data_IF_979699553929
#
_entry.id   IF_979699553929
#
_cell.length_a   1.000
_cell.length_b   1.000
_cell.length_c   1.000
_cell.angle_alpha   90.00
_cell.angle_beta   90.00
_cell.angle_gamma   90.00
#
_symmetry.space_group_name_H-M   'P 1'
#
loop_
_entity.id
_entity.type
_entity.pdbx_description
1 polymer ?
#
# COMPACT_ATOMS: atom_id res chain seq x y z
N UNK A 1 43.98 5.29 -17.03
CA UNK A 1 42.57 5.24 -17.03
C UNK A 1 41.91 4.25 -16.89
N UNK A 2 41.10 4.15 -15.36
CA UNK A 2 40.26 2.96 -15.49
C UNK A 2 39.04 3.27 -15.65
N UNK A 3 38.67 2.24 -17.09
CA UNK A 3 36.75 2.40 -16.74
C UNK A 3 36.05 2.14 -16.19
N UNK A 4 35.12 3.41 -16.24
CA UNK A 4 33.78 3.18 -15.18
C UNK A 4 33.14 1.68 -15.31
N UNK A 5 32.89 1.03 -14.67
CA UNK A 5 32.24 -0.30 -14.14
C UNK A 5 31.10 0.06 -14.38
N UNK A 6 29.93 -0.26 -15.51
CA UNK A 6 28.53 0.06 -15.53
C UNK A 6 28.14 -0.54 -13.93
N UNK A 7 27.48 0.61 -12.81
CA UNK A 7 26.43 -0.64 -12.32
C UNK A 7 25.50 -1.73 -13.27
N UNK A 8 26.06 -3.14 -12.50
CA UNK A 8 24.89 -3.96 -12.66
C UNK A 8 23.60 -4.02 -12.22
N UNK A 9 22.26 -3.89 -13.21
CA UNK A 9 21.14 -3.55 -12.63
C UNK A 9 20.33 -5.09 -13.01
N UNK A 10 20.03 -5.85 -11.95
CA UNK A 10 19.81 -6.95 -13.02
C UNK A 10 17.64 -6.98 -12.95
N UNK A 11 17.53 -7.18 -14.40
CA UNK A 11 16.14 -7.37 -14.90
C UNK A 11 15.04 -7.55 -13.84
N UNK A 12 15.25 -8.34 -13.15
CA UNK A 12 14.46 -9.46 -12.32
C UNK A 12 14.47 -8.59 -10.75
N UNK A 13 15.39 -8.53 -10.06
CA UNK A 13 15.57 -8.06 -8.61
C UNK A 13 15.85 -6.67 -8.70
N UNK A 14 16.61 -6.26 -9.16
CA UNK A 14 16.75 -4.81 -9.26
C UNK A 14 18.68 -4.75 -8.54
N UNK A 15 19.28 -6.27 -8.65
CA UNK A 15 20.72 -6.91 -7.90
C UNK A 15 21.39 -6.33 -8.52
N UNK A 16 22.95 -6.37 -7.84
CA UNK A 16 23.83 -6.13 -8.19
C UNK A 16 24.24 -7.24 -9.42
N UNK A 17 23.86 -8.33 -10.21
CA UNK A 17 24.39 -9.12 -10.88
C UNK A 17 23.66 -9.38 -12.41
N UNK A 18 24.54 -9.88 -12.72
CA UNK A 18 23.66 -9.81 -14.53
C UNK A 18 22.48 -10.84 -14.54
N UNK A 19 21.20 -10.37 -15.25
CA UNK A 19 20.05 -10.94 -15.31
C UNK A 19 19.72 -12.49 -15.44
N UNK A 20 20.73 -12.96 -16.39
CA UNK A 20 20.76 -14.23 -16.34
C UNK A 20 20.64 -15.52 -14.68
N UNK A 21 21.51 -14.50 -14.38
CA UNK A 21 22.53 -15.01 -13.05
C UNK A 21 21.49 -14.88 -11.74
N UNK A 22 20.30 -14.64 -11.99
CA UNK A 22 19.32 -14.00 -10.94
C UNK A 22 18.88 -15.20 -9.68
N UNK A 23 19.73 -15.00 -8.67
CA UNK A 23 19.22 -15.86 -7.57
C UNK A 23 17.65 -15.37 -6.78
N UNK A 24 17.29 -15.09 -7.36
CA UNK A 24 15.87 -14.53 -6.51
C UNK A 24 14.77 -14.93 -7.61
N UNK A 25 14.57 -14.79 -8.91
CA UNK A 25 13.60 -15.28 -9.71
C UNK A 25 14.42 -15.54 -10.96
N UNK A 26 13.64 -17.13 -11.00
CA UNK A 26 14.02 -17.75 -12.98
C UNK A 26 13.26 -17.11 -13.77
N UNK A 27 11.92 -16.29 -13.98
CA UNK A 27 11.34 -16.44 -14.66
C UNK A 27 11.67 -14.66 -15.10
N UNK A 28 11.35 -14.14 -16.21
CA UNK A 28 11.24 -12.61 -16.28
C UNK A 28 10.80 -11.69 -15.83
N UNK A 29 11.01 -10.44 -15.20
CA UNK A 29 9.88 -9.61 -15.13
C UNK A 29 8.60 -9.32 -15.61
N UNK A 30 7.74 -9.67 -15.46
CA UNK A 30 6.32 -9.67 -15.43
C UNK A 30 6.10 -8.07 -16.58
N UNK A 31 5.63 -7.32 -17.55
CA UNK A 31 5.28 -6.42 -18.64
C UNK A 31 4.52 -5.33 -17.71
N UNK A 32 4.11 -5.69 -16.74
CA UNK A 32 3.09 -4.84 -15.83
C UNK A 32 3.82 -3.63 -15.54
N UNK A 33 3.49 -2.59 -15.65
CA UNK A 33 4.53 -1.25 -15.24
C UNK A 33 4.72 -0.89 -13.55
N UNK A 34 4.16 -1.87 -12.62
CA UNK A 34 4.93 -1.67 -11.29
C UNK A 34 6.11 -2.72 -11.13
N UNK A 35 6.01 -3.71 -11.90
CA UNK A 35 7.45 -3.97 -12.10
C UNK A 35 8.32 -4.08 -12.63
N UNK A 36 8.18 -2.45 -13.41
CA UNK A 36 9.30 -1.28 -14.09
C UNK A 36 9.34 -0.54 -12.73
N UNK A 37 8.45 0.02 -12.04
CA UNK A 37 8.15 1.61 -11.93
C UNK A 37 9.27 1.52 -11.39
N UNK A 38 9.86 0.52 -10.57
CA UNK A 38 11.22 1.05 -9.05
C UNK A 38 12.43 0.45 -9.77
N UNK A 39 12.70 0.16 -11.09
CA UNK A 39 13.57 -0.69 -11.97
C UNK A 39 14.30 0.64 -11.55
N UNK A 40 15.48 0.51 -11.15
CA UNK A 40 16.93 1.30 -11.02
C UNK A 40 16.13 2.59 -10.67
N UNK A 41 15.43 2.91 -9.41
CA UNK A 41 15.27 3.76 -8.70
C UNK A 41 15.65 3.68 -7.28
N UNK A 42 16.47 4.39 -6.91
CA UNK A 42 17.36 4.91 -5.60
C UNK A 42 16.28 4.99 -4.51
N UNK A 43 15.08 5.75 -4.51
CA UNK A 43 14.06 6.00 -3.92
C UNK A 43 12.52 5.35 -4.64
N UNK A 44 12.34 3.90 -4.72
CA UNK A 44 11.50 3.66 -5.00
C UNK A 44 9.82 3.35 -4.61
N UNK A 45 8.93 4.26 -5.32
CA UNK A 45 7.76 4.89 -4.56
C UNK A 45 7.24 3.51 -4.19
N UNK A 46 6.68 3.55 -2.92
CA UNK A 46 6.18 2.47 -1.99
C UNK A 46 5.34 3.07 -1.34
N UNK A 47 3.96 2.38 -0.66
CA UNK A 47 2.71 2.69 -0.43
C UNK A 47 3.50 3.15 1.27
N UNK A 48 3.49 4.40 1.52
CA UNK A 48 4.45 4.77 3.34
C UNK A 48 5.23 4.57 2.52
N UNK A 49 6.08 6.79 2.78
CA UNK A 49 7.25 7.00 3.54
C UNK A 49 7.25 6.43 4.70
N UNK A 50 8.41 5.66 4.74
CA UNK A 50 9.28 5.18 5.73
C UNK A 50 9.13 6.81 6.88
N UNK A 51 8.03 7.12 8.18
CA UNK A 51 8.06 8.02 8.55
C UNK A 51 9.43 8.06 9.73
N UNK A 52 10.09 7.61 9.05
CA UNK A 52 11.47 7.39 10.17
C UNK A 52 11.16 6.43 10.86
N UNK A 53 11.99 5.82 11.22
CA UNK A 53 11.97 4.83 12.67
C UNK A 53 11.69 5.21 14.12
N UNK A 54 10.16 5.91 14.03
CA UNK A 54 9.69 6.32 15.51
C UNK A 54 9.42 5.63 16.36
N UNK A 55 10.15 5.70 17.31
CA UNK A 55 9.50 4.86 18.38
C UNK A 55 8.78 5.34 19.55
N UNK A 56 7.42 4.71 19.50
CA UNK A 56 6.08 5.53 20.32
C UNK A 56 6.82 5.09 21.68
N UNK A 57 6.95 5.08 23.04
CA UNK A 57 7.25 4.64 24.30
C UNK A 57 5.81 4.76 24.80
N UNK A 58 5.19 5.63 25.24
CA UNK A 58 3.91 5.72 25.91
C UNK A 58 2.48 5.32 25.24
N UNK A 59 2.18 4.45 24.32
CA UNK A 59 1.19 4.69 23.39
C UNK A 59 0.14 3.52 24.40
N UNK A 60 -1.07 3.74 24.02
CA UNK A 60 -2.23 2.57 24.42
C UNK A 60 -2.58 1.83 23.14
N UNK A 61 -2.43 0.35 23.04
CA UNK A 61 -3.30 -0.22 22.18
C UNK A 61 -4.65 -0.48 22.79
N UNK A 62 -5.73 0.02 21.86
CA UNK A 62 -7.12 0.00 21.86
C UNK A 62 -7.10 -1.40 21.10
N UNK A 63 -8.08 -2.27 21.51
CA UNK A 63 -8.14 -3.69 21.39
C UNK A 63 -9.35 -3.61 20.10
N UNK A 64 -9.76 -3.68 18.98
CA UNK A 64 -11.09 -3.78 18.17
C UNK A 64 -11.39 -5.23 17.58
N UNK A 65 -12.45 -4.75 17.77
CA UNK A 65 -13.35 -6.19 17.04
C UNK A 65 -12.71 -7.02 15.77
N UNK A 66 -13.02 -8.24 16.11
CA UNK A 66 -12.73 -9.46 15.18
C UNK A 66 -13.58 -9.49 14.21
N UNK A 67 -14.30 -8.67 13.71
CA UNK A 67 -15.39 -9.03 12.85
C UNK A 67 -15.17 -8.78 11.18
N UNK A 68 -14.04 -9.28 10.79
CA UNK A 68 -13.31 -8.72 9.93
C UNK A 68 -13.44 -7.21 9.28
N UNK A 69 -14.02 -6.16 10.39
CA UNK A 69 -13.71 -4.52 10.19
C UNK A 69 -13.04 -4.45 10.86
N UNK A 70 -11.72 -4.77 11.33
CA UNK A 70 -11.15 -4.04 12.18
C UNK A 70 -10.72 -3.36 11.62
N UNK A 71 -9.76 -2.95 10.70
CA UNK A 71 -8.95 -1.73 10.15
C UNK A 71 -10.01 -0.71 10.05
N UNK A 72 -11.15 -0.45 9.61
CA UNK A 72 -12.29 0.35 9.69
C UNK A 72 -12.82 0.46 11.48
N UNK A 73 -12.63 0.08 12.34
CA UNK A 73 -12.86 0.14 13.75
C UNK A 73 -11.78 1.17 14.13
N UNK A 74 -10.80 0.97 13.85
CA UNK A 74 -9.17 1.69 13.88
C UNK A 74 -9.65 3.18 13.31
N UNK A 75 -9.95 3.02 12.45
CA UNK A 75 -9.92 4.24 11.49
C UNK A 75 -10.78 5.13 12.09
N UNK A 76 -12.05 4.93 12.70
CA UNK A 76 -13.49 5.19 13.25
C UNK A 76 -12.72 5.74 14.73
N UNK A 77 -12.09 4.89 15.02
CA UNK A 77 -12.21 5.16 16.33
C UNK A 77 -10.95 6.03 16.53
N UNK A 78 -10.37 6.30 15.59
CA UNK A 78 -9.03 7.82 15.65
C UNK A 78 -10.10 8.77 14.85
N UNK A 79 -11.13 9.08 14.18
CA UNK A 79 -11.87 9.91 13.74
C UNK A 79 -12.88 10.57 14.50
N UNK A 80 -13.32 9.70 15.58
CA UNK A 80 -14.26 10.29 16.39
C UNK A 80 -15.65 10.34 16.44
N UNK A 81 -15.82 9.93 14.95
CA UNK A 81 -17.36 11.14 14.13
C UNK A 81 -17.91 9.69 13.22
N UNK A 82 -17.74 8.66 12.77
CA UNK A 82 -18.57 7.66 12.35
C UNK A 82 -18.23 6.13 13.27
N UNK A 83 -18.85 5.98 12.21
CA UNK A 83 -18.57 4.08 12.80
C UNK A 83 -18.07 3.31 11.75
N UNK A 84 -17.45 2.06 11.71
CA UNK A 84 -16.82 1.59 10.99
C UNK A 84 -17.15 0.81 9.69
N UNK A 85 -18.52 0.63 9.63
CA UNK A 85 -19.64 0.07 8.65
C UNK A 85 -19.88 1.28 7.57
N UNK A 86 -20.40 2.63 7.89
CA UNK A 86 -20.26 4.05 7.63
C UNK A 86 -19.40 4.10 7.24
N UNK A 87 -17.99 4.04 7.82
CA UNK A 87 -16.46 4.61 6.58
C UNK A 87 -16.23 3.66 5.65
N UNK A 88 -16.17 2.52 6.00
CA UNK A 88 -16.25 1.28 4.97
C UNK A 88 -17.10 1.57 3.54
N UNK A 89 -17.71 1.93 3.72
CA UNK A 89 -18.86 2.38 2.31
C UNK A 89 -18.35 3.92 2.12
N UNK A 90 -18.02 4.76 2.95
CA UNK A 90 -17.62 6.28 2.49
C UNK A 90 -16.24 5.83 1.70
N UNK A 91 -15.06 5.15 2.04
CA UNK A 91 -14.21 4.97 1.95
C UNK A 91 -13.88 4.12 0.37
N UNK A 92 -15.18 3.30 0.22
CA UNK A 92 -15.68 2.15 -1.07
C UNK A 92 -15.99 3.32 -1.61
N UNK A 93 -16.92 4.18 -1.67
CA UNK A 93 -17.52 4.64 -2.47
C UNK A 93 -16.29 5.95 -2.95
N UNK A 94 -15.30 6.67 -1.96
CA UNK A 94 -14.60 7.47 -2.29
C UNK A 94 -13.43 6.75 -3.68
N UNK A 95 -13.07 5.60 -3.43
CA UNK A 95 -12.07 4.79 -4.34
C UNK A 95 -13.20 5.16 -5.42
N UNK A 96 -14.65 4.34 -5.59
CA UNK A 96 -15.20 4.16 -6.88
C UNK A 96 -15.09 5.62 -7.99
N UNK A 97 -15.04 6.48 -6.96
CA UNK A 97 -15.46 7.96 -7.68
C UNK A 97 -14.09 8.58 -8.06
N UNK A 98 -13.11 7.94 -8.06
CA UNK A 98 -11.75 9.13 -8.29
C UNK A 98 -10.66 7.77 -8.62
N UNK A 99 -11.17 6.48 -9.53
CA UNK A 99 -10.16 5.87 -9.72
C UNK A 99 -8.93 6.69 -10.54
N UNK A 100 -8.68 8.38 -10.53
CA UNK A 100 -7.32 8.69 -11.26
C UNK A 100 -6.43 9.43 -10.27
N UNK A 101 -7.02 9.07 -9.00
CA UNK A 101 -6.65 10.24 -8.43
C UNK A 101 -5.36 8.83 -7.79
N UNK A 102 -4.16 10.07 -7.83
CA UNK A 102 -2.74 9.46 -7.73
C UNK A 102 -2.52 9.27 -6.09
N UNK A 103 -2.12 8.40 -5.81
CA UNK A 103 -1.23 7.92 -4.24
C UNK A 103 0.16 7.11 -4.48
N UNK A 104 0.61 7.58 -3.64
CA UNK A 104 2.75 7.54 -4.08
C UNK A 104 2.64 7.45 -5.28
N UNK A 105 2.29 8.24 -6.54
CA UNK A 105 2.73 8.00 -8.15
C UNK A 105 1.79 7.51 -9.02
N UNK A 106 1.02 6.22 -8.74
CA UNK A 106 0.20 5.64 -9.33
C UNK A 106 -1.63 5.66 -8.69
N UNK A 107 -2.17 5.78 -9.88
CA UNK A 107 -3.43 5.98 -9.72
C UNK A 107 -4.35 5.10 -9.09
N UNK A 108 -5.58 4.90 -8.30
CA UNK A 108 -6.24 4.13 -7.28
C UNK A 108 -6.41 3.03 -8.00
N UNK A 109 -6.62 3.06 -9.54
CA UNK A 109 -6.86 1.69 -10.33
C UNK A 109 -6.13 1.16 -10.28
N UNK A 110 -4.96 1.38 -10.84
CA UNK A 110 -3.76 0.90 -10.84
C UNK A 110 -3.14 -0.29 -9.75
N UNK A 111 -3.52 0.58 -8.27
CA UNK A 111 -3.33 -0.23 -7.00
C UNK A 111 -4.36 -1.37 -6.86
N UNK A 112 -5.60 -0.92 -7.22
CA UNK A 112 -6.63 -1.83 -7.58
C UNK A 112 -6.68 -3.38 -8.09
N UNK A 113 -6.15 -2.78 -9.22
CA UNK A 113 -5.43 -3.73 -10.78
C UNK A 113 -4.53 -4.80 -9.83
N UNK A 114 -3.96 -4.28 -9.53
CA UNK A 114 -2.48 -4.94 -8.70
C UNK A 114 -2.96 -5.91 -7.54
N UNK A 115 -3.58 -5.69 -6.48
CA UNK A 115 -4.07 -5.89 -5.77
C UNK A 115 -5.33 -7.42 -5.40
N UNK A 116 -6.19 -6.95 -6.69
CA UNK A 116 -7.59 -7.35 -6.60
C UNK A 116 -7.32 -7.94 -8.37
N UNK A 117 -6.79 -7.84 -9.11
CA UNK A 117 -6.82 -8.31 -10.60
C UNK A 117 -8.17 -7.89 -11.09
N UNK A 118 -9.16 -7.12 -11.33
CA UNK A 118 -10.68 -6.42 -10.97
C UNK A 118 -10.80 -5.18 -11.10
N UNK A 119 -11.74 -4.67 -11.99
CA UNK A 119 -12.21 -2.93 -11.84
C UNK A 119 -11.95 -2.41 -10.92
N UNK A 120 -11.92 -1.01 -10.84
CA UNK A 120 -12.22 -0.43 -9.16
C UNK A 120 -13.71 -0.23 -8.53
N UNK A 121 -14.81 -0.72 -9.77
CA UNK A 121 -15.98 -0.59 -9.67
C UNK A 121 -16.08 -1.97 -8.85
N UNK A 122 -15.69 -3.22 -9.07
CA UNK A 122 -16.09 -4.60 -8.75
C UNK A 122 -15.07 -4.83 -7.08
N UNK A 123 -13.89 -3.97 -6.90
CA UNK A 123 -13.49 -4.14 -6.05
C UNK A 123 -14.16 -3.13 -4.78
N UNK A 124 -14.98 -2.02 -5.11
CA UNK A 124 -15.45 -1.21 -4.16
C UNK A 124 -16.93 -2.08 -3.98
N UNK A 125 -17.40 -2.53 -4.66
CA UNK A 125 -18.83 -3.38 -4.86
C UNK A 125 -18.41 -4.41 -3.95
N UNK A 126 -17.59 -4.98 -3.95
CA UNK A 126 -16.85 -6.01 -2.90
C UNK A 126 -15.94 -5.54 -1.71
N UNK A 127 -15.43 -5.05 -1.54
CA UNK A 127 -15.03 -3.98 0.01
C UNK A 127 -15.78 -3.86 0.70
N UNK A 128 -17.17 -3.36 0.05
CA UNK A 128 -17.90 -2.42 0.73
C UNK A 128 -18.50 -3.25 1.49
N UNK A 129 -18.79 -4.15 1.52
CA UNK A 129 -19.25 -5.69 2.43
C UNK A 129 -18.61 -5.63 3.84
N UNK A 130 -19.32 -6.22 4.61
CA UNK A 130 -18.91 -6.45 5.73
C UNK A 130 -18.05 -7.66 6.12
N UNK A 131 -17.17 -7.91 6.74
CA UNK A 131 -16.35 -8.77 6.90
C UNK A 131 -15.45 -9.47 6.16
N UNK A 132 -14.82 -8.27 4.60
CA UNK A 132 -13.71 -8.18 4.23
C UNK A 132 -12.37 -7.07 4.93
N UNK A 133 -11.17 -7.62 5.14
CA UNK A 133 -9.90 -7.13 5.62
C UNK A 133 -9.45 -6.08 4.54
N UNK A 134 -9.10 -5.12 5.21
CA UNK A 134 -8.51 -3.79 4.10
C UNK A 134 -7.66 -3.65 4.66
N UNK A 135 -7.17 -3.00 3.38
CA UNK A 135 -5.36 -2.89 3.72
C UNK A 135 -4.77 -1.34 3.28
N UNK A 136 -4.08 -1.48 2.69
CA UNK A 136 -3.18 -0.05 2.07
C UNK A 136 -4.15 1.04 1.47
N UNK A 137 -4.59 0.44 0.58
CA UNK A 137 -5.36 1.08 -0.43
C UNK A 137 -6.70 1.64 0.49
N UNK A 138 -7.51 0.67 1.37
CA UNK A 138 -8.56 1.77 2.10
C UNK A 138 -7.91 3.11 2.96
N UNK A 139 -6.59 2.64 3.93
CA UNK A 139 -5.90 4.07 4.67
C UNK A 139 -6.09 4.71 3.58
N UNK A 140 -5.21 5.04 2.72
CA UNK A 140 -4.98 5.86 1.48
C UNK A 140 -5.95 6.59 1.17
N UNK A 141 -6.79 5.57 0.70
CA UNK A 141 -8.36 6.19 0.34
C UNK A 141 -8.74 6.89 1.61
N UNK A 142 -9.07 6.77 2.73
CA UNK A 142 -9.64 7.27 4.11
C UNK A 142 -8.30 8.83 4.56
N UNK A 143 -7.38 8.90 4.41
CA UNK A 143 -6.72 9.74 4.57
C UNK A 143 -6.75 11.30 3.85
N UNK A 144 -7.11 10.64 2.05
CA UNK A 144 -7.76 11.48 1.09
C UNK A 144 -8.78 11.72 1.73
N UNK A 145 -10.10 10.98 1.64
CA UNK A 145 -11.11 11.10 1.99
C UNK A 145 -11.89 12.92 2.82
N UNK A 146 -10.79 11.98 4.30
CA UNK A 146 -10.99 12.64 5.29
C UNK A 146 -9.79 13.67 5.91
N UNK A 147 -8.62 14.19 5.02
CA UNK A 147 -7.55 14.91 4.62
C UNK A 147 -6.92 15.50 5.91
N UNK A 148 -6.55 13.80 6.66
CA UNK A 148 -5.82 13.20 7.98
C UNK A 148 -4.51 12.93 7.26
N UNK A 149 -3.79 12.39 7.85
CA UNK A 149 -2.53 11.44 7.86
C UNK A 149 -3.14 10.19 9.03
N UNK A 150 -2.45 9.19 8.16
CA UNK A 150 -2.75 7.96 9.07
C UNK A 150 -1.29 7.08 9.36
N UNK A 151 -1.44 7.05 10.21
CA UNK A 151 -0.01 6.68 10.68
C UNK A 151 0.07 4.72 11.00
N UNK A 152 0.46 3.98 10.48
CA UNK A 152 0.66 2.56 10.60
C UNK A 152 1.68 2.09 11.72
N UNK A 153 1.38 1.35 12.78
CA UNK A 153 2.66 1.22 14.12
C UNK A 153 2.84 -0.35 13.94
N UNK A 154 3.85 -1.09 13.67
CA UNK A 154 4.13 -2.20 13.88
C UNK A 154 5.12 -2.55 14.81
N UNK A 155 4.50 -3.66 15.66
CA UNK A 155 5.17 -3.85 16.68
C UNK A 155 6.81 -4.66 16.11
N UNK A 156 7.71 -3.61 16.65
CA UNK A 156 9.15 -3.59 16.43
C UNK A 156 9.81 -4.91 17.39
N UNK A 157 10.20 -5.76 17.05
CA UNK A 157 11.32 -6.71 17.33
C UNK A 157 12.48 -6.04 17.81
N UNK A 158 12.88 -5.87 19.12
CA UNK A 158 13.75 -5.29 19.46
C UNK A 158 15.03 -5.81 20.04
N UNK A 159 15.77 -5.65 19.36
CA UNK A 159 16.95 -6.63 20.10
C UNK A 159 17.14 -5.82 21.27
#
# INVERSE_FOLDING_TARGET
>A
ARGGGKDLCCDRCNGPHETEDCPVYRKPRPKHKDAWVNKGRKTPLAMGSSGGNVKIRNARVVRQPGDGNCLFHSLSYGLGDTHASSLRRQICGFIKRNPDLEIGGDPIRDWVEYDSNCSVSQYAARMSQNGRWGGGIEIAACAHLRRVNVHVWEKGWGS
#
